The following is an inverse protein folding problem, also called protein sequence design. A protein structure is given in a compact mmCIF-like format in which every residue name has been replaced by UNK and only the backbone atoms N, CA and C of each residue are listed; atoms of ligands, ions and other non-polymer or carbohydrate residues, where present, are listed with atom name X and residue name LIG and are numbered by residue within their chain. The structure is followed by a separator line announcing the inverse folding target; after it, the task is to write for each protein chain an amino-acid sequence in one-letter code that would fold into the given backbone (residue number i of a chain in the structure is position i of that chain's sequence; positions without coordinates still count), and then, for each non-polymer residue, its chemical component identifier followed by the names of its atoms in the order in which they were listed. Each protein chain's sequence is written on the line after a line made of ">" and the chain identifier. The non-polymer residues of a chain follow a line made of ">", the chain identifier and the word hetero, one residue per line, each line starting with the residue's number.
data_IF_407753544944
#
_entry.id   IF_407753544944
#
_cell.length_a   1.000
_cell.length_b   1.000
_cell.length_c   1.000
_cell.angle_alpha   90.00
_cell.angle_beta   90.00
_cell.angle_gamma   90.00
#
_symmetry.space_group_name_H-M   'P 1'
#
loop_
_entity.id
_entity.type
_entity.pdbx_description
1 polymer ?
#
# COMPACT_ATOMS: atom_id res chain seq x y z
N UNK A 1 14.35 26.48 19.59
CA UNK A 1 12.99 26.64 18.92
C UNK A 1 12.41 25.16 18.64
N UNK A 2 11.20 24.81 19.59
CA UNK A 2 10.47 24.07 19.06
C UNK A 2 10.45 23.83 17.35
N UNK A 3 10.89 22.31 17.03
CA UNK A 3 10.54 22.46 15.34
C UNK A 3 8.79 23.00 14.65
N UNK A 4 8.82 23.35 13.74
CA UNK A 4 7.84 23.84 13.47
C UNK A 4 7.09 22.59 12.62
N UNK A 5 7.58 21.40 12.84
CA UNK A 5 6.52 20.59 12.63
C UNK A 5 7.12 19.13 13.71
N UNK A 6 5.61 18.86 14.11
CA UNK A 6 5.71 17.91 15.21
C UNK A 6 6.33 16.16 13.85
N UNK A 7 6.76 15.06 14.57
CA UNK A 7 7.21 13.92 13.64
C UNK A 7 6.42 12.89 13.82
N UNK A 8 6.00 12.21 13.13
CA UNK A 8 4.99 11.22 12.97
C UNK A 8 5.53 9.73 14.03
N UNK A 9 6.64 9.73 14.44
CA UNK A 9 6.85 8.78 15.57
C UNK A 9 6.63 9.40 17.20
N UNK A 10 6.21 10.57 17.09
CA UNK A 10 5.82 11.08 18.61
C UNK A 10 4.45 10.91 18.46
N UNK A 11 3.78 10.57 17.24
CA UNK A 11 2.18 10.81 17.35
C UNK A 11 1.80 9.48 18.45
N UNK A 12 0.58 10.69 19.30
CA UNK A 12 -0.37 10.11 20.36
C UNK A 12 -1.36 10.24 20.99
N UNK A 13 -2.41 9.52 21.22
CA UNK A 13 -4.00 9.99 21.57
C UNK A 13 -3.52 10.79 22.84
N UNK A 14 -4.37 11.95 23.72
CA UNK A 14 -5.46 12.26 22.99
C UNK A 14 -5.01 13.42 22.20
N UNK A 15 -3.93 14.06 21.79
CA UNK A 15 -3.34 15.01 21.33
C UNK A 15 -4.41 15.34 20.16
N UNK A 16 -4.71 16.39 19.26
CA UNK A 16 -5.25 16.26 18.17
C UNK A 16 -4.65 17.41 17.06
N UNK A 17 -3.72 18.18 18.05
CA UNK A 17 -3.63 19.50 17.82
C UNK A 17 -1.63 19.13 16.34
N UNK A 18 -2.04 18.18 16.29
CA UNK A 18 -0.99 18.10 15.70
C UNK A 18 -0.14 18.81 14.22
N UNK A 19 0.59 19.15 13.86
CA UNK A 19 1.39 19.46 13.10
C UNK A 19 2.40 18.91 11.99
N UNK A 20 2.28 18.45 11.19
CA UNK A 20 2.72 17.57 10.06
C UNK A 20 2.89 18.03 8.95
N UNK A 21 4.30 17.92 8.38
CA UNK A 21 4.93 17.97 6.59
C UNK A 21 4.99 17.26 6.45
N UNK A 22 4.40 15.92 5.66
CA UNK A 22 4.23 14.99 4.76
C UNK A 22 3.65 14.96 3.62
N UNK A 23 4.51 13.44 2.62
CA UNK A 23 4.12 13.06 1.51
C UNK A 23 3.13 12.03 1.31
N UNK A 24 2.07 12.12 0.64
CA UNK A 24 1.25 11.60 0.34
C UNK A 24 1.67 10.09 -0.83
N UNK A 25 2.00 8.82 0.09
CA UNK A 25 2.56 7.95 -0.92
C UNK A 25 1.50 7.18 -1.50
N UNK A 26 0.65 7.05 -0.77
CA UNK A 26 -0.92 6.72 -1.48
C UNK A 26 -2.18 6.66 -0.89
N UNK A 27 -3.17 6.46 -1.46
CA UNK A 27 -4.15 6.84 -1.67
C UNK A 27 -5.72 5.59 -2.18
N UNK A 28 -6.71 5.19 -0.94
CA UNK A 28 -7.65 4.44 -2.08
C UNK A 28 -9.26 4.58 -1.31
N UNK A 29 -9.70 4.76 -2.17
CA UNK A 29 -11.27 4.38 -1.98
C UNK A 29 -11.66 2.60 -1.40
N UNK A 30 -12.32 2.71 0.12
CA UNK A 30 -12.76 1.46 0.32
C UNK A 30 -13.90 1.59 0.58
N UNK A 31 -14.58 0.38 -0.45
CA UNK A 31 -16.24 0.78 -0.55
C UNK A 31 -16.96 0.01 0.80
N UNK A 32 -18.35 0.49 1.29
CA UNK A 32 -19.24 -0.24 1.95
C UNK A 32 -19.49 -1.91 1.30
N UNK A 33 -19.26 -2.50 2.58
CA UNK A 33 -19.50 -3.71 2.53
C UNK A 33 -20.87 -4.33 2.19
N UNK A 34 -20.73 -4.78 0.83
CA UNK A 34 -22.12 -5.37 0.28
C UNK A 34 -22.37 -4.70 -0.60
N UNK A 35 -22.03 -3.09 -0.74
CA UNK A 35 -22.26 -2.57 -2.38
C UNK A 35 -21.09 -1.47 -2.08
N UNK A 36 -20.70 -2.49 -3.82
CA UNK A 36 -19.20 -1.38 -4.23
C UNK A 36 -19.16 -0.29 -4.84
N UNK A 37 -20.44 0.42 -5.07
CA UNK A 37 -20.60 1.06 -5.75
C UNK A 37 -20.46 2.16 -4.88
N UNK A 38 -21.02 2.08 -2.95
CA UNK A 38 -20.79 3.07 -2.11
C UNK A 38 -19.54 3.02 -1.36
N UNK A 39 -19.05 4.55 -1.69
CA UNK A 39 -17.80 4.48 -0.86
C UNK A 39 -17.60 4.90 0.85
N UNK A 40 -17.09 4.24 1.42
CA UNK A 40 -17.29 3.96 2.91
C UNK A 40 -15.89 5.21 3.81
N UNK A 41 -14.95 5.14 3.14
CA UNK A 41 -13.43 5.44 3.60
C UNK A 41 -12.88 5.79 2.55
N UNK A 42 -11.73 7.02 2.28
CA UNK A 42 -11.09 7.19 1.92
C UNK A 42 -9.62 6.79 2.38
N UNK A 43 -8.81 6.02 2.70
CA UNK A 43 -7.32 5.62 3.44
C UNK A 43 -6.22 6.54 2.55
N UNK A 44 -5.45 7.08 3.23
CA UNK A 44 -4.37 7.43 2.99
C UNK A 44 -3.09 7.48 3.98
N UNK A 45 -1.44 6.64 3.04
CA UNK A 45 -0.42 6.67 3.73
C UNK A 45 0.37 7.90 3.83
N UNK A 46 0.74 8.41 4.81
CA UNK A 46 1.66 9.28 4.87
C UNK A 46 2.94 9.10 5.31
N UNK A 47 4.02 9.85 4.95
CA UNK A 47 5.11 9.68 5.46
C UNK A 47 6.04 10.87 5.36
N UNK A 48 6.87 11.12 6.85
CA UNK A 48 7.27 12.30 7.21
C UNK A 48 9.21 12.18 6.66
N UNK A 49 9.62 13.49 6.87
CA UNK A 49 11.31 13.18 6.16
C UNK A 49 11.96 12.34 7.23
N UNK A 50 12.03 11.41 8.28
CA UNK A 50 12.37 10.79 8.84
C UNK A 50 12.30 9.58 8.50
N UNK A 51 11.15 9.27 7.37
CA UNK A 51 10.77 8.17 6.82
C UNK A 51 10.04 7.23 7.52
N UNK A 52 9.11 7.89 8.61
CA UNK A 52 8.32 7.28 9.58
C UNK A 52 7.01 7.50 8.68
N UNK A 53 6.19 6.31 8.48
CA UNK A 53 4.96 6.02 8.03
C UNK A 53 3.39 6.33 9.01
N UNK A 54 2.51 6.60 8.96
CA UNK A 54 1.18 6.52 9.32
C UNK A 54 0.28 6.60 8.25
N UNK A 55 -1.01 5.64 9.02
CA UNK A 55 -2.24 5.72 7.84
C UNK A 55 -3.10 6.74 8.60
N UNK A 56 -3.73 6.76 7.45
CA UNK A 56 -5.05 8.39 7.83
C UNK A 56 -6.13 8.16 6.80
N UNK A 57 -7.68 8.06 7.64
CA UNK A 57 -8.41 7.42 7.60
C UNK A 57 -9.25 8.72 7.46
N UNK A 58 -10.09 8.98 5.91
CA UNK A 58 -11.22 10.21 5.75
C UNK A 58 -12.53 9.24 5.90
N UNK A 59 -13.24 9.61 6.95
CA UNK A 59 -14.92 8.91 6.56
C UNK A 59 -15.52 9.38 5.76
N UNK A 60 -16.77 8.57 4.97
CA UNK A 60 -17.84 8.88 4.10
C UNK A 60 -18.25 10.31 4.18
N UNK A 61 -18.42 10.94 5.33
CA UNK A 61 -19.09 12.54 5.28
C UNK A 61 -18.26 13.22 4.70
N UNK A 62 -16.59 13.14 4.89
CA UNK A 62 -15.61 13.88 4.46
C UNK A 62 -15.07 13.58 3.38
N UNK A 63 -15.55 12.80 2.77
CA UNK A 63 -14.62 12.22 1.25
C UNK A 63 -14.59 13.14 0.07
N UNK A 64 -15.99 13.54 -0.51
CA UNK A 64 -16.26 14.73 -1.14
C UNK A 64 -15.30 16.00 -1.06
N UNK A 65 -15.10 15.98 0.30
CA UNK A 65 -14.26 17.46 0.57
C UNK A 65 -12.63 17.32 0.51
N UNK A 66 -11.89 15.82 0.58
CA UNK A 66 -10.77 15.93 0.42
C UNK A 66 -10.39 14.95 -0.42
N UNK A 67 -10.97 14.64 -0.98
CA UNK A 67 -10.57 13.33 -2.78
C UNK A 67 -9.93 14.44 -3.42
N UNK A 68 -10.22 15.22 -3.53
CA UNK A 68 -9.57 16.01 -5.14
C UNK A 68 -8.62 17.27 -4.80
N UNK A 69 -8.47 17.30 -3.19
CA UNK A 69 -7.56 18.27 -2.68
C UNK A 69 -6.01 17.54 -2.20
N UNK A 70 -5.80 15.95 -2.04
CA UNK A 70 -5.05 14.85 -1.55
C UNK A 70 -4.56 14.09 -2.65
N UNK A 71 -3.34 14.68 -2.94
CA UNK A 71 -2.86 14.26 -4.69
C UNK A 71 -1.59 13.17 -4.42
N UNK A 72 -1.60 11.71 -4.49
CA UNK A 72 -0.32 11.03 -4.33
C UNK A 72 0.50 11.87 -4.92
N UNK A 73 2.03 11.34 -4.30
CA UNK A 73 3.30 11.99 -4.60
C UNK A 73 3.34 13.45 -4.08
N UNK A 74 2.09 13.83 -3.99
CA UNK A 74 2.38 15.86 -3.07
C UNK A 74 2.71 15.57 -2.00
N UNK A 75 3.47 16.87 -1.47
CA UNK A 75 3.88 17.40 -0.49
C UNK A 75 2.45 18.38 0.68
N UNK A 76 2.36 18.49 1.52
CA UNK A 76 1.63 18.64 2.14
C UNK A 76 1.66 19.02 3.78
N UNK A 77 1.61 20.47 4.21
CA UNK A 77 1.35 20.72 5.77
C UNK A 77 -0.27 20.39 6.30
N UNK A 78 -0.05 19.11 6.93
CA UNK A 78 -1.96 18.75 7.80
C UNK A 78 -1.62 19.07 9.24
N UNK A 79 -2.67 19.51 9.27
CA UNK A 79 -2.92 19.55 10.86
C UNK A 79 -4.45 19.39 11.34
N UNK A 80 -4.33 19.29 12.51
CA UNK A 80 -5.87 18.73 13.34
C UNK A 80 -6.46 17.32 12.90
N UNK A 81 -6.37 16.48 13.56
CA UNK A 81 -6.37 14.93 13.94
C UNK A 81 -7.05 14.68 15.17
N UNK A 82 -8.20 13.30 15.20
CA UNK A 82 -7.93 12.82 16.00
C UNK A 82 -7.58 11.14 15.95
N UNK A 83 -6.59 10.76 16.82
CA UNK A 83 -5.58 10.09 17.18
C UNK A 83 -6.09 8.91 17.53
N UNK A 84 -6.31 7.18 17.04
CA UNK A 84 -6.88 6.58 17.19
C UNK A 84 -6.11 5.32 17.22
N UNK A 85 -6.53 4.26 17.92
CA UNK A 85 -5.23 2.77 17.90
C UNK A 85 -5.44 2.52 16.20
N UNK A 86 -4.64 2.09 15.98
CA UNK A 86 -4.58 1.19 14.17
C UNK A 86 -4.90 -0.23 14.49
N UNK A 87 -6.19 -0.42 14.35
CA UNK A 87 -6.81 -1.68 14.47
C UNK A 87 -7.41 -1.85 12.81
N UNK A 88 -7.94 -3.53 12.72
CA UNK A 88 -8.08 -4.33 11.88
C UNK A 88 -7.38 -4.92 11.02
N UNK A 89 -7.69 -5.97 9.91
CA UNK A 89 -6.50 -6.52 9.42
C UNK A 89 -5.69 -6.12 8.05
N UNK A 90 -5.61 -4.60 7.68
CA UNK A 90 -5.26 -4.24 6.75
C UNK A 90 -4.32 -2.51 7.42
N UNK A 91 -3.95 -2.55 7.56
CA UNK A 91 -2.95 -1.91 8.28
C UNK A 91 -1.81 -1.21 7.16
N UNK A 92 -1.60 0.03 6.66
CA UNK A 92 -0.73 -0.11 5.54
C UNK A 92 0.56 0.47 6.14
N UNK A 93 0.42 1.17 7.63
CA UNK A 93 1.64 1.31 8.36
C UNK A 93 1.98 0.16 9.66
N UNK A 94 2.89 0.21 10.32
CA UNK A 94 3.19 -0.24 11.27
C UNK A 94 2.93 0.51 12.75
N UNK A 95 2.65 2.28 12.54
CA UNK A 95 2.53 2.74 13.51
C UNK A 95 1.56 2.41 14.37
N UNK A 96 1.63 2.27 15.46
CA UNK A 96 0.31 1.55 16.85
C UNK A 96 -1.06 3.09 16.86
N UNK A 97 -0.96 3.93 16.36
CA UNK A 97 -2.03 4.58 16.20
C UNK A 97 -2.20 5.02 14.35
N UNK A 98 -3.18 5.37 14.17
CA UNK A 98 -3.67 6.28 13.00
C UNK A 98 -4.38 7.35 13.22
N UNK A 99 -4.50 8.07 11.76
CA UNK A 99 -5.03 9.50 12.03
C UNK A 99 -6.75 9.36 10.97
N UNK A 100 -7.47 10.08 11.83
CA UNK A 100 -8.92 10.12 11.86
C UNK A 100 -8.97 11.81 11.52
N UNK A 101 -9.40 11.97 9.75
CA UNK A 101 -9.43 13.05 9.36
C UNK A 101 -11.28 13.82 9.87
N UNK A 102 -10.84 14.99 10.52
CA UNK A 102 -12.21 15.81 11.19
C UNK A 102 -12.84 17.40 10.18
N UNK A 103 -13.90 17.23 10.93
CA UNK A 103 -14.11 18.49 9.95
C UNK A 103 -13.25 19.94 10.03
N UNK A 104 -12.31 19.55 11.31
CA UNK A 104 -11.21 21.20 11.05
C UNK A 104 -10.32 20.68 10.53
N UNK A 105 -9.83 19.72 10.07
CA UNK A 105 -8.55 19.29 9.85
C UNK A 105 -8.26 20.30 8.52
N UNK A 106 -6.69 20.71 8.37
CA UNK A 106 -6.05 21.30 7.39
C UNK A 106 -5.34 20.47 6.67
N UNK A 107 -5.45 20.66 5.15
CA UNK A 107 -4.74 20.33 4.42
C UNK A 107 -4.25 21.15 3.21
N UNK A 108 -2.84 22.10 3.31
CA UNK A 108 -2.12 22.76 2.39
C UNK A 108 -0.88 22.40 2.17
N UNK A 109 -1.06 22.12 0.47
CA UNK A 109 0.08 21.64 -0.18
C UNK A 109 0.77 22.65 0.19
N UNK A 110 2.40 22.17 0.09
CA UNK A 110 3.72 22.55 -0.52
C UNK A 110 4.35 22.42 -1.29
N UNK A 111 5.47 23.01 -1.69
CA UNK A 111 6.36 22.64 -2.60
C UNK A 111 7.38 21.78 -2.69
N UNK A 112 7.78 20.80 -3.23
CA UNK A 112 8.48 19.97 -2.96
C UNK A 112 9.75 20.11 -2.19
N UNK A 113 10.33 18.91 -1.36
CA UNK A 113 10.79 18.89 -0.21
C UNK A 113 11.68 17.85 0.08
N UNK A 114 12.65 17.79 1.37
CA UNK A 114 13.73 16.41 1.44
C UNK A 114 12.85 15.44 2.15
N UNK A 115 11.37 15.22 1.84
CA UNK A 115 11.24 14.35 2.52
C UNK A 115 10.95 12.60 1.14
N UNK A 116 10.63 11.18 1.35
CA UNK A 116 11.01 10.57 0.67
C UNK A 116 10.32 10.48 -0.61
N UNK A 117 10.39 10.37 -1.97
CA UNK A 117 9.38 9.84 -2.60
C UNK A 117 8.76 8.51 -2.50
N UNK A 118 9.62 7.88 -2.30
CA UNK A 118 8.73 6.50 -2.16
C UNK A 118 9.35 5.88 -0.66
N UNK A 119 8.85 4.97 -0.27
CA UNK A 119 9.47 4.57 1.52
C UNK A 119 8.64 3.01 0.93
N UNK A 120 9.36 2.44 0.62
CA UNK A 120 8.54 0.44 0.81
C UNK A 120 9.16 0.18 2.54
N UNK A 121 7.91 -0.35 3.20
CA UNK A 121 8.71 -1.66 3.62
C UNK A 121 8.54 -3.54 3.49
N UNK A 122 9.51 -3.45 2.68
CA UNK A 122 9.72 -4.94 2.37
C UNK A 122 10.04 -6.04 3.48
N UNK A 123 9.18 -6.96 3.20
CA UNK A 123 9.11 -8.22 3.73
C UNK A 123 9.56 -9.02 3.06
N UNK A 124 10.57 -9.96 3.37
CA UNK A 124 11.51 -10.81 2.58
C UNK A 124 10.63 -12.27 2.77
N UNK A 125 10.89 -13.33 1.87
CA UNK A 125 10.02 -14.45 1.20
C UNK A 125 10.33 -15.47 2.53
N UNK A 126 11.44 -15.60 3.27
CA UNK A 126 12.13 -16.37 4.35
C UNK A 126 10.95 -15.98 5.52
N UNK A 127 10.45 -14.61 5.83
CA UNK A 127 9.46 -14.28 7.00
C UNK A 127 8.49 -14.79 6.71
N UNK A 128 7.49 -14.39 4.88
CA UNK A 128 6.66 -14.46 4.46
C UNK A 128 5.98 -16.37 4.75
N UNK A 129 7.00 -16.96 4.10
CA UNK A 129 7.06 -18.02 4.14
C UNK A 129 6.94 -18.93 5.43
N UNK A 130 7.04 -18.41 6.82
CA UNK A 130 7.23 -18.74 8.02
C UNK A 130 5.67 -18.65 8.59
N UNK A 131 5.02 -17.74 7.86
CA UNK A 131 3.86 -17.42 8.65
C UNK A 131 2.50 -18.30 8.48
N UNK A 132 1.96 -18.47 9.48
CA UNK A 132 0.60 -19.52 9.51
C UNK A 132 -0.65 -19.11 10.03
N UNK A 133 -0.64 -17.85 10.14
CA UNK A 133 -2.01 -17.41 9.85
C UNK A 133 -2.02 -16.08 9.15
N UNK A 134 -3.48 -15.11 9.07
CA UNK A 134 -3.27 -14.21 8.34
C UNK A 134 -2.78 -13.25 9.01
N UNK A 135 -1.76 -12.22 7.90
CA UNK A 135 -1.09 -11.25 8.64
C UNK A 135 -2.06 -10.05 8.78
N UNK A 136 -1.76 -8.99 9.74
CA UNK A 136 -2.70 -7.35 10.02
C UNK A 136 -2.19 -6.84 9.20
N UNK A 137 -1.06 -7.23 8.80
CA UNK A 137 0.01 -5.98 8.46
C UNK A 137 -0.10 -5.87 6.55
N UNK A 138 -0.35 -4.93 5.88
CA UNK A 138 0.14 -4.88 4.40
C UNK A 138 1.94 -4.67 4.10
N UNK A 139 2.23 -5.57 3.38
CA UNK A 139 3.43 -5.93 3.22
C UNK A 139 3.80 -4.98 1.54
N UNK A 140 5.17 -4.71 1.64
CA UNK A 140 5.80 -4.22 0.58
C UNK A 140 7.11 -5.51 -0.44
N UNK A 141 6.66 -6.45 -1.25
CA UNK A 141 7.82 -7.37 -2.05
C UNK A 141 8.18 -7.10 -2.97
N UNK A 142 9.55 -7.60 -3.88
CA UNK A 142 10.28 -7.63 -4.60
C UNK A 142 10.43 -9.20 -4.71
N UNK A 143 10.44 -9.26 -5.99
CA UNK A 143 10.92 -10.84 -6.81
C UNK A 143 11.21 -10.51 -8.43
N UNK A 144 11.81 -11.79 -8.78
CA UNK A 144 11.60 -11.94 -10.01
C UNK A 144 10.32 -12.62 -9.95
N UNK A 145 10.17 -12.23 -11.58
CA UNK A 145 8.40 -13.04 -11.91
C UNK A 145 8.90 -13.60 -13.12
N UNK A 146 8.52 -15.34 -12.11
CA UNK A 146 8.87 -16.50 -12.82
C UNK A 146 7.84 -17.38 -13.03
N UNK A 147 6.83 -16.91 -13.28
CA UNK A 147 5.67 -17.92 -13.91
C UNK A 147 4.21 -16.98 -13.28
N UNK A 148 2.92 -16.69 -14.87
CA UNK A 148 1.96 -15.98 -14.74
C UNK A 148 0.89 -17.26 -14.84
N UNK A 149 -0.17 -17.63 -14.08
CA UNK A 149 -1.23 -18.36 -14.13
C UNK A 149 -1.99 -18.05 -14.96
N UNK A 150 -2.88 -18.98 -15.62
CA UNK A 150 -4.12 -18.83 -16.68
C UNK A 150 -4.96 -17.86 -15.62
N UNK A 151 -5.58 -16.80 -16.51
CA UNK A 151 -6.28 -16.54 -16.66
C UNK A 151 -8.04 -16.86 -15.85
N UNK A 152 -8.10 -16.93 -15.29
CA UNK A 152 -9.57 -17.31 -14.73
C UNK A 152 -10.99 -16.13 -14.28
N UNK A 153 -12.04 -16.67 -14.23
CA UNK A 153 -13.22 -16.18 -13.87
C UNK A 153 -13.39 -16.57 -12.07
N UNK A 154 -13.83 -15.80 -11.94
CA UNK A 154 -13.92 -15.76 -10.18
C UNK A 154 -14.96 -15.15 -9.56
N UNK A 155 -16.08 -15.92 -9.40
CA UNK A 155 -17.27 -15.07 -8.46
C UNK A 155 -17.77 -14.49 -7.07
N UNK A 156 -17.54 -13.17 -6.60
CA UNK A 156 -17.92 -13.26 -5.65
C UNK A 156 -18.87 -12.07 -5.71
N UNK A 157 -19.78 -12.33 -4.60
CA UNK A 157 -20.96 -11.35 -4.14
C UNK A 157 -21.82 -11.55 -5.71
N UNK A 158 -21.83 -12.09 -6.25
CA UNK A 158 -22.76 -12.49 -7.77
C UNK A 158 -22.07 -11.31 -9.05
N UNK A 159 -20.99 -10.28 -8.61
CA UNK A 159 -20.19 -10.26 -9.85
C UNK A 159 -18.80 -11.51 -10.02
N UNK A 160 -18.65 -11.69 -11.47
CA UNK A 160 -17.62 -12.31 -11.63
C UNK A 160 -16.43 -11.14 -12.27
N UNK A 161 -15.15 -12.10 -11.84
CA UNK A 161 -13.87 -11.22 -11.23
C UNK A 161 -12.97 -11.70 -12.19
N UNK A 162 -12.13 -11.28 -12.83
CA UNK A 162 -10.81 -11.82 -13.53
C UNK A 162 -9.89 -12.36 -12.22
N UNK A 163 -9.07 -13.08 -12.67
CA UNK A 163 -8.08 -13.39 -11.17
C UNK A 163 -7.17 -14.45 -12.06
N UNK A 164 -5.69 -14.11 -11.94
CA UNK A 164 -4.41 -14.40 -11.89
C UNK A 164 -3.70 -15.06 -11.11
N UNK A 165 -2.48 -15.81 -10.79
CA UNK A 165 -1.69 -16.30 -10.29
C UNK A 165 -0.37 -15.62 -10.30
N UNK A 166 0.53 -14.80 -9.94
CA UNK A 166 1.55 -14.98 -10.24
C UNK A 166 2.56 -15.77 -9.52
N UNK A 167 3.72 -16.07 -9.66
CA UNK A 167 4.69 -16.88 -9.27
C UNK A 167 6.03 -15.63 -8.68
N UNK A 168 6.67 -15.47 -7.64
CA UNK A 168 7.57 -14.34 -7.25
C UNK A 168 8.57 -15.47 -6.98
N UNK A 169 10.13 -14.84 -7.23
CA UNK A 169 11.01 -15.77 -6.77
C UNK A 169 12.42 -14.59 -6.17
N UNK A 170 12.47 -15.61 -5.30
CA UNK A 170 13.92 -14.00 -4.10
C UNK A 170 14.57 -15.23 -3.82
N UNK A 171 15.90 -15.56 -4.44
CA UNK A 171 16.93 -17.06 -4.17
C UNK A 171 16.36 -17.98 -4.97
N UNK A 172 16.59 -18.85 -3.55
CA UNK A 172 15.21 -20.44 -4.07
C UNK A 172 14.16 -20.28 -3.22
N UNK A 173 13.84 -19.39 -3.03
CA UNK A 173 12.01 -18.99 -2.35
C UNK A 173 11.22 -18.44 -3.59
N UNK A 174 10.17 -18.98 -3.49
CA UNK A 174 8.99 -18.54 -4.09
C UNK A 174 7.73 -18.35 -3.39
N UNK A 175 7.22 -17.23 -3.69
CA UNK A 175 5.64 -16.63 -3.39
C UNK A 175 4.49 -16.69 -4.63
N UNK A 176 3.40 -17.17 -4.08
CA UNK A 176 2.42 -17.41 -4.77
C UNK A 176 1.87 -15.70 -4.76
N UNK A 177 1.55 -14.72 -5.48
CA UNK A 177 0.20 -13.46 -5.50
C UNK A 177 -0.95 -13.76 -6.41
N UNK A 178 -2.13 -14.10 -5.61
CA UNK A 178 -2.92 -14.06 -6.84
C UNK A 178 -3.87 -12.41 -6.98
N UNK A 179 -3.78 -12.06 -7.80
CA UNK A 179 -4.44 -10.80 -8.72
C UNK A 179 -5.37 -10.89 -8.63
N UNK A 180 -6.81 -9.56 -8.85
CA UNK A 180 -8.12 -9.95 -8.89
C UNK A 180 -8.22 -8.67 -9.89
N UNK A 181 -9.45 -8.70 -10.65
CA UNK A 181 -10.01 -7.61 -11.38
C UNK A 181 -9.00 -6.38 -12.03
N UNK A 182 -8.87 -5.80 -12.28
CA UNK A 182 -7.85 -4.52 -12.95
C UNK A 182 -6.43 -4.51 -12.99
N UNK A 183 -5.71 -5.32 -12.40
CA UNK A 183 -4.55 -5.83 -11.63
C UNK A 183 -3.87 -6.72 -13.00
N UNK A 184 -5.20 -8.16 -13.13
CA UNK A 184 -4.85 -8.45 -14.18
C UNK A 184 -4.90 -8.03 -15.97
N UNK A 185 -5.58 -7.49 -16.04
CA UNK A 185 -5.32 -6.13 -17.18
C UNK A 185 -3.53 -5.59 -17.59
N UNK A 186 -3.76 -5.09 -16.10
CA UNK A 186 -2.30 -4.44 -15.64
C UNK A 186 -0.78 -5.52 -15.69
N UNK A 187 -0.66 -6.53 -15.80
CA UNK A 187 0.14 -7.42 -15.87
C UNK A 187 0.51 -7.93 -17.29
N UNK A 188 -0.96 -8.19 -17.93
CA UNK A 188 -1.32 -8.47 -19.15
C UNK A 188 -0.29 -7.60 -20.64
N UNK A 189 -0.69 -5.99 -20.18
CA UNK A 189 -0.14 -4.88 -20.74
C UNK A 189 1.40 -4.72 -20.53
N UNK A 190 1.20 -4.64 -19.25
CA UNK A 190 2.95 -5.44 -18.81
C UNK A 190 3.98 -6.00 -19.89
N UNK A 191 3.54 -7.54 -19.74
CA UNK A 191 4.06 -8.60 -20.75
C UNK A 191 3.59 -8.53 -22.24
N UNK A 192 2.35 -8.19 -22.73
CA UNK A 192 2.02 -7.57 -24.29
C UNK A 192 2.88 -6.82 -24.82
N UNK A 193 3.82 -5.98 -23.72
CA UNK A 193 5.04 -4.97 -24.50
C UNK A 193 6.21 -5.39 -25.06
N UNK A 194 6.31 -6.50 -25.17
CA UNK A 194 7.61 -6.96 -25.81
C UNK A 194 8.55 -7.31 -24.64
N UNK A 195 8.69 -6.71 -23.71
CA UNK A 195 10.19 -7.63 -22.58
C UNK A 195 10.58 -8.72 -22.71
N UNK A 196 11.61 -8.99 -23.26
CA UNK A 196 12.53 -9.83 -23.34
C UNK A 196 13.03 -10.77 -22.27
N UNK A 197 13.29 -9.93 -21.21
CA UNK A 197 14.34 -10.13 -20.01
C UNK A 197 13.18 -10.35 -18.94
N UNK A 198 13.18 -11.64 -18.19
CA UNK A 198 12.79 -12.07 -16.63
C UNK A 198 12.51 -10.35 -15.59
N UNK A 199 11.13 -10.42 -15.19
CA UNK A 199 11.32 -9.01 -14.93
C UNK A 199 10.86 -9.22 -13.54
N UNK A 200 11.73 -8.12 -12.95
CA UNK A 200 11.33 -7.47 -11.10
C UNK A 200 10.21 -7.07 -10.95
N UNK A 201 9.22 -7.46 -10.27
CA UNK A 201 8.43 -6.79 -9.60
C UNK A 201 8.14 -6.39 -8.29
N UNK A 202 7.82 -5.27 -7.98
CA UNK A 202 7.81 -4.72 -6.65
C UNK A 202 6.40 -4.97 -6.83
N UNK A 203 5.30 -5.51 -5.83
CA UNK A 203 4.29 -5.00 -5.18
C UNK A 203 4.15 -4.08 -3.65
N UNK A 204 3.63 -3.32 -3.95
CA UNK A 204 3.54 -2.34 -2.68
C UNK A 204 2.02 -2.73 -2.01
N UNK A 205 1.41 -2.69 -0.61
CA UNK A 205 0.29 -3.16 -0.08
C UNK A 205 0.15 -4.30 -0.53
N UNK A 206 0.69 -5.56 -0.31
CA UNK A 206 0.39 -6.62 -0.51
C UNK A 206 -0.52 -7.13 0.58
N UNK A 207 -1.55 -8.23 0.28
CA UNK A 207 -2.18 -8.40 1.63
C UNK A 207 -1.48 -10.22 1.98
N UNK A 208 -1.17 -10.51 2.87
CA UNK A 208 -0.91 -11.64 3.16
C UNK A 208 -1.71 -12.57 3.84
N UNK A 209 -2.03 -13.96 3.04
CA UNK A 209 -3.10 -14.42 3.30
C UNK A 209 -2.59 -16.02 3.60
N UNK A 210 -3.16 -16.85 4.85
CA UNK A 210 -2.63 -18.17 4.56
C UNK A 210 -4.00 -18.74 4.78
N UNK A 211 -3.90 -20.07 3.47
CA UNK A 211 -5.02 -20.22 2.92
C UNK A 211 -4.54 -22.02 2.31
N UNK A 212 -5.35 -22.96 3.14
CA UNK A 212 -5.26 -24.08 2.85
C UNK A 212 -3.88 -24.83 3.02
N UNK A 213 -3.05 -24.01 4.33
CA UNK A 213 -1.89 -24.50 4.51
C UNK A 213 -0.39 -23.96 3.57
N UNK A 214 -0.84 -22.87 2.72
CA UNK A 214 0.19 -22.08 2.43
C UNK A 214 -0.28 -20.55 2.67
N UNK A 215 1.07 -19.90 2.54
CA UNK A 215 0.85 -18.37 2.87
C UNK A 215 1.05 -18.13 1.22
N UNK A 216 0.16 -16.69 1.04
CA UNK A 216 0.21 -16.32 -0.49
C UNK A 216 0.16 -14.63 -0.25
N UNK A 217 0.37 -14.45 -1.14
CA UNK A 217 0.01 -12.27 -1.49
C UNK A 217 -1.17 -12.55 -2.18
N UNK A 218 -2.15 -11.31 -1.73
CA UNK A 218 -3.24 -11.07 -2.37
C UNK A 218 -3.54 -9.12 -3.02
N UNK A 219 -4.31 -9.39 -4.02
CA UNK A 219 -4.06 -7.17 -3.66
C UNK A 219 -5.35 -7.07 -3.09
N UNK A 220 -5.09 -6.01 -2.18
CA UNK A 220 -6.60 -5.13 -1.74
C UNK A 220 -7.03 -4.28 -3.00
N UNK A 221 -8.02 -4.27 -3.27
CA UNK A 221 -8.80 -3.67 -4.48
C UNK A 221 -8.65 -2.00 -3.94
N UNK A 222 -7.96 -1.46 -5.17
CA UNK A 222 -7.25 -0.12 -5.79
C UNK A 222 -6.44 0.70 -4.21
N UNK A 223 -5.40 -0.30 -3.68
CA UNK A 223 -4.67 0.04 -2.90
C UNK A 223 -3.09 -0.34 -3.54
N UNK A 224 -3.50 -1.53 -3.60
CA UNK A 224 -1.68 -1.65 -4.17
C UNK A 224 -0.90 -1.32 -5.31
N UNK A 225 0.05 -1.37 -5.49
CA UNK A 225 0.39 -0.93 -6.53
C UNK A 225 1.24 -1.82 -6.96
N UNK A 226 1.66 -2.28 -8.36
CA UNK A 226 2.76 -2.99 -8.74
C UNK A 226 3.22 -2.28 -9.75
N UNK A 227 4.68 -2.37 -9.82
CA UNK A 227 5.83 -1.63 -10.40
C UNK A 227 6.57 -3.29 -11.02
N UNK A 228 6.76 -2.69 -12.54
CA UNK A 228 7.67 -3.79 -13.34
C UNK A 228 9.04 -3.36 -13.47
N UNK A 229 10.18 -2.98 -13.13
CA UNK A 229 11.48 -2.96 -13.58
C UNK A 229 11.35 -1.37 -13.18
N UNK A 230 10.87 -1.36 -12.07
CA UNK A 230 11.29 0.58 -11.64
C UNK A 230 12.51 0.61 -10.81
N UNK A 231 13.11 1.82 -11.67
CA UNK A 231 14.38 2.36 -11.43
C UNK A 231 14.49 2.78 -10.03
N UNK A 232 14.38 2.17 -8.95
CA UNK A 232 14.80 1.82 -7.61
C UNK A 232 16.04 1.18 -7.05
N UNK A 233 16.56 1.86 -6.53
CA UNK A 233 18.03 1.23 -5.74
C UNK A 233 17.67 -0.04 -4.66
N UNK A 234 16.49 -0.08 -4.42
CA UNK A 234 16.50 -2.13 -3.92
C UNK A 234 16.09 -2.77 -4.96
N UNK A 235 15.76 -2.56 -5.85
CA UNK A 235 15.72 -3.47 -7.36
C UNK A 235 17.16 -3.82 -8.02
N UNK A 236 17.92 -2.30 -8.17
CA UNK A 236 19.47 -3.03 -8.51
C UNK A 236 20.01 -3.62 -7.46
N UNK A 237 19.97 -3.43 -6.25
CA UNK A 237 20.77 -4.46 -5.30
C UNK A 237 19.71 -5.39 -4.73
N UNK A 238 18.07 -6.12 -5.55
CA UNK A 238 17.85 -7.06 -5.84
C UNK A 238 18.66 -7.65 -6.59
N UNK A 239 18.36 -7.14 -7.76
CA UNK A 239 19.30 -7.92 -8.99
C UNK A 239 20.76 -8.77 -8.81
N UNK A 240 21.47 -7.66 -8.11
CA UNK A 240 23.30 -8.21 -7.82
C UNK A 240 22.83 -9.48 -6.60
N UNK A 241 21.38 -9.65 -6.39
CA UNK A 241 21.77 -11.31 -5.89
C UNK A 241 21.77 -12.28 -6.72
N UNK A 242 22.23 -12.26 -8.35
CA UNK A 242 21.84 -13.15 -9.48
C UNK A 242 22.81 -13.49 -10.18
N UNK A 243 23.51 -12.03 -10.20
CA UNK A 243 25.19 -11.85 -10.82
C UNK A 243 26.00 -12.35 -10.43
#
# INVERSE_FOLDING_TARGET
>A
MPPPFDSISKIHPPREAWKLKVRVLRTWIVSSFGNHEVANSMEIVLVDGDSNKIQATVKKQLINRFKESIIEGQTYRMSYFSVVPNQGNYRAAEHEFKLVFLNRTTVIPVPDDDIPKTCFSFCPFDELLKMTEDYVYLVDVIGLLTSVGEEKEYVKDAKVMKMIVLELSSKELTIRCALFGEYVDEVHRFLGSGYMEQPVVVIQLAKVKFFRGQVGLQNVMHAIRLFFNPDLSEVVDFQKQYD
#
